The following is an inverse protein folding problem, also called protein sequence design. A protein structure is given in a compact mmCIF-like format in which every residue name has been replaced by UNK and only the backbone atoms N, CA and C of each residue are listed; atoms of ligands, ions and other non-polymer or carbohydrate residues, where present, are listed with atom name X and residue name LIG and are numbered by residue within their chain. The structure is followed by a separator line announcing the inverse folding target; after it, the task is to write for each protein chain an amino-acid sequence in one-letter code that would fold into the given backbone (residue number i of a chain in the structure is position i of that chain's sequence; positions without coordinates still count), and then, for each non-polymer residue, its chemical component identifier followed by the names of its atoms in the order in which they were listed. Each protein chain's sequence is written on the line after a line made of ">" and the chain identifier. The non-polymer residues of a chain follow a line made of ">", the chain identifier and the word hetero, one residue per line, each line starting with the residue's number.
data_IF_705594959770
#
_entry.id   IF_705594959770
#
_cell.length_a   1.000
_cell.length_b   1.000
_cell.length_c   1.000
_cell.angle_alpha   90.00
_cell.angle_beta   90.00
_cell.angle_gamma   90.00
#
_symmetry.space_group_name_H-M   'P 1'
#
loop_
_entity.id
_entity.type
_entity.pdbx_description
1 polymer ?
#
# COMPACT_ATOMS: atom_id res chain seq x y z
N UNK A 1 -3.34 10.06 12.18
CA UNK A 1 -1.59 10.03 10.91
C UNK A 1 -2.12 8.82 9.79
N UNK A 2 -1.71 9.16 8.61
CA UNK A 2 -1.98 8.61 7.57
C UNK A 2 -0.44 7.91 6.90
N UNK A 3 -0.53 6.67 6.90
CA UNK A 3 0.62 5.70 6.70
C UNK A 3 0.66 5.37 5.20
N UNK A 4 1.71 6.24 4.06
CA UNK A 4 0.60 5.81 2.69
C UNK A 4 2.45 5.06 2.32
N UNK A 5 1.72 3.22 1.67
CA UNK A 5 3.08 1.90 1.58
C UNK A 5 2.62 2.03 -0.19
N UNK A 6 4.05 2.13 -1.00
CA UNK A 6 4.20 2.42 -2.12
C UNK A 6 5.16 1.33 -2.27
N UNK A 7 5.70 1.45 -4.02
CA UNK A 7 6.78 0.45 -4.31
C UNK A 7 6.09 -0.31 -5.58
N UNK A 8 7.04 -0.83 -6.10
CA UNK A 8 6.86 -2.53 -7.06
C UNK A 8 6.04 -3.23 -6.62
N UNK A 9 5.02 -3.85 -7.61
CA UNK A 9 4.78 -5.37 -7.53
C UNK A 9 6.00 -6.20 -7.56
N UNK A 10 5.42 -6.55 -6.20
CA UNK A 10 6.44 -8.49 -5.50
C UNK A 10 7.55 -7.77 -4.94
N UNK A 11 7.53 -6.03 -4.54
CA UNK A 11 8.24 -5.57 -3.59
C UNK A 11 8.27 -5.80 -2.07
N UNK A 12 7.04 -6.71 -1.51
CA UNK A 12 6.43 -6.85 -0.34
C UNK A 12 5.71 -5.75 0.43
N UNK A 13 5.03 -4.90 0.05
CA UNK A 13 4.62 -3.51 0.79
C UNK A 13 3.28 -4.32 1.49
N UNK A 14 2.49 -5.84 1.00
CA UNK A 14 1.44 -6.52 2.15
C UNK A 14 2.14 -6.58 3.26
N UNK A 15 3.19 -7.40 2.49
CA UNK A 15 4.21 -7.98 3.71
C UNK A 15 4.61 -7.18 5.13
N UNK A 16 4.85 -6.09 4.21
CA UNK A 16 5.72 -4.66 5.43
C UNK A 16 4.19 -4.20 5.81
N UNK A 17 3.06 -4.36 5.49
CA UNK A 17 1.81 -3.74 6.23
C UNK A 17 1.40 -3.95 7.05
N UNK A 18 1.55 -5.68 6.92
CA UNK A 18 0.66 -6.72 8.20
C UNK A 18 1.81 -6.70 9.07
N UNK A 19 3.27 -6.90 9.22
CA UNK A 19 4.51 -7.20 9.97
C UNK A 19 4.54 -5.27 10.86
N UNK A 20 4.17 -3.80 10.45
CA UNK A 20 4.42 -2.60 11.13
C UNK A 20 3.13 -2.43 11.59
N UNK A 21 2.07 -2.97 10.85
CA UNK A 21 0.93 -1.81 10.85
C UNK A 21 -0.56 -2.93 11.81
N UNK A 22 -0.53 -3.74 11.25
CA UNK A 22 -1.42 -4.81 11.35
C UNK A 22 -1.45 -6.03 12.50
N UNK A 23 -0.58 -5.34 13.57
CA UNK A 23 -0.46 -6.79 14.70
C UNK A 23 -1.41 -7.06 15.46
N UNK A 24 -2.63 -6.49 15.16
CA UNK A 24 -3.85 -7.15 15.79
C UNK A 24 -4.62 -8.19 15.28
N UNK A 25 -5.41 -8.78 15.70
CA UNK A 25 -6.12 -9.57 14.92
C UNK A 25 -7.43 -8.32 14.10
N UNK A 26 -7.27 -8.92 12.20
CA UNK A 26 -7.90 -8.28 12.11
C UNK A 26 -9.70 -8.61 11.40
N UNK A 27 -10.59 -7.23 11.69
CA UNK A 27 -11.31 -7.04 11.66
C UNK A 27 -12.18 -6.74 10.33
N UNK A 28 -12.24 -7.19 9.05
CA UNK A 28 -12.97 -6.55 7.88
C UNK A 28 -14.15 -6.18 8.19
N UNK A 29 -14.96 -4.82 7.92
CA UNK A 29 -15.88 -4.23 7.79
C UNK A 29 -16.43 -3.35 7.01
N UNK A 30 -17.35 -3.04 5.99
CA UNK A 30 -17.72 -2.30 5.16
C UNK A 30 -18.28 -0.75 5.61
N UNK A 31 -17.92 -0.09 4.89
CA UNK A 31 -18.40 1.30 4.61
C UNK A 31 -18.85 1.82 3.42
N UNK A 32 -18.04 3.19 3.08
CA UNK A 32 -17.66 3.73 1.49
C UNK A 32 -16.83 3.10 0.75
N UNK A 33 -16.18 2.23 1.56
CA UNK A 33 -15.34 1.32 0.76
C UNK A 33 -15.17 0.03 1.77
N UNK A 34 -15.01 -0.95 1.83
CA UNK A 34 -14.69 -2.07 2.54
C UNK A 34 -13.09 -1.66 3.43
N UNK A 35 -12.68 -1.32 4.63
CA UNK A 35 -12.08 -1.56 5.60
C UNK A 35 -11.45 -2.24 6.28
N UNK A 36 -9.86 -2.64 6.53
CA UNK A 36 -9.79 -3.49 7.96
C UNK A 36 -9.23 -2.98 9.24
N UNK A 37 -9.91 -3.13 10.26
CA UNK A 37 -9.75 -2.72 11.38
C UNK A 37 -8.41 -3.99 12.29
N UNK A 38 -7.59 -3.31 13.22
CA UNK A 38 -6.39 -4.08 13.48
C UNK A 38 -6.21 -3.29 14.92
N UNK A 39 -6.74 -2.76 15.91
CA UNK A 39 -6.51 -2.70 17.13
C UNK A 39 -6.71 -1.35 16.80
N UNK A 40 -6.21 -0.34 16.75
CA UNK A 40 -6.10 1.56 16.76
C UNK A 40 -6.04 2.09 15.02
N UNK A 41 -5.69 0.72 13.85
CA UNK A 41 -5.65 0.73 12.88
C UNK A 41 -6.53 0.83 11.95
N UNK A 42 -6.77 1.64 11.06
CA UNK A 42 -7.99 1.53 9.78
C UNK A 42 -6.74 1.37 8.79
N UNK A 43 -7.23 0.16 8.32
CA UNK A 43 -6.58 0.08 6.83
C UNK A 43 -7.29 -0.14 5.46
N UNK A 44 -7.09 0.74 4.42
CA UNK A 44 -8.23 0.38 3.49
C UNK A 44 -8.46 -0.46 2.64
N UNK A 45 -9.22 -0.90 2.16
CA UNK A 45 -9.22 -2.32 1.36
C UNK A 45 -9.38 -3.34 2.66
N UNK A 46 -9.30 -4.69 1.94
CA UNK A 46 -9.42 -6.00 2.64
C UNK A 46 -7.54 -6.81 2.88
N UNK A 47 -7.35 -6.89 4.36
CA UNK A 47 -6.17 -7.56 4.65
C UNK A 47 -6.72 -9.31 5.88
N UNK A 48 -6.13 -10.31 5.65
CA UNK A 48 -5.77 -11.40 6.05
C UNK A 48 -7.27 -12.03 5.55
N UNK A 49 -6.96 -12.21 4.29
CA UNK A 49 -7.98 -12.90 3.46
C UNK A 49 -7.50 -13.79 2.66
N UNK A 50 -6.20 -14.43 3.20
CA UNK A 50 -5.32 -15.49 3.06
C UNK A 50 -4.99 -15.67 1.17
N UNK A 51 -5.09 -13.89 0.27
CA UNK A 51 -4.94 -14.17 -0.77
C UNK A 51 -3.47 -13.05 -1.20
N UNK A 52 -2.82 -13.21 -2.03
CA UNK A 52 -1.89 -12.55 -2.60
C UNK A 52 -2.30 -10.77 -2.93
N UNK A 53 -3.12 -10.78 -3.07
CA UNK A 53 -3.51 -9.31 -3.47
C UNK A 53 -4.29 -8.57 -2.00
N UNK A 54 -4.20 -7.95 -1.85
CA UNK A 54 -4.95 -7.35 -0.35
C UNK A 54 -5.07 -5.74 -0.19
N UNK A 55 -5.23 -4.75 0.71
CA UNK A 55 -5.40 -3.53 0.94
C UNK A 55 -6.49 -2.88 -0.39
N UNK A 56 -5.38 -1.85 -1.14
CA UNK A 56 -6.42 -1.12 -2.17
C UNK A 56 -6.59 -1.81 -3.50
N UNK A 57 -5.70 -3.15 -3.15
CA UNK A 57 -5.55 -3.74 -4.68
C UNK A 57 -6.98 -4.41 -4.76
N UNK A 58 -7.50 -4.94 -3.39
CA UNK A 58 -9.14 -5.52 -3.44
C UNK A 58 -9.69 -4.79 -4.22
N UNK A 59 -9.85 -3.64 -4.09
CA UNK A 59 -10.65 -2.17 -4.63
C UNK A 59 -11.04 -2.27 -5.97
N UNK A 60 -12.31 -2.07 -6.72
CA UNK A 60 -12.14 -1.64 -8.03
C UNK A 60 -11.39 -0.62 -8.93
N UNK A 61 -11.28 -0.70 -9.88
CA UNK A 61 -10.28 0.57 -10.57
C UNK A 61 -10.92 1.81 -10.60
N UNK A 62 -12.11 2.00 -10.50
CA UNK A 62 -13.01 3.23 -9.83
C UNK A 62 -13.22 3.82 -8.76
N UNK A 63 -12.32 2.98 -7.74
CA UNK A 63 -12.33 3.41 -6.42
C UNK A 63 -11.84 4.68 -5.79
N UNK A 64 -11.15 5.39 -6.64
CA UNK A 64 -10.10 6.70 -6.37
C UNK A 64 -11.66 7.53 -5.53
N UNK A 65 -12.31 7.98 -6.52
CA UNK A 65 -13.46 9.07 -5.51
C UNK A 65 -13.91 8.38 -4.40
N UNK A 66 -14.41 7.20 -4.39
CA UNK A 66 -14.74 6.55 -2.62
C UNK A 66 -13.37 6.60 -1.56
N UNK A 67 -12.42 6.35 -2.39
CA UNK A 67 -11.21 6.27 -1.22
C UNK A 67 -11.29 7.95 -0.80
N UNK A 68 -11.04 8.89 -1.80
CA UNK A 68 -11.34 10.31 -1.22
C UNK A 68 -12.27 10.55 -0.37
N UNK A 69 -13.16 10.21 -0.91
CA UNK A 69 -14.86 10.47 0.49
C UNK A 69 -14.67 9.96 1.88
N UNK A 70 -13.91 8.48 1.92
CA UNK A 70 -13.55 7.75 2.84
C UNK A 70 -12.51 7.97 4.16
N UNK A 71 -11.51 8.79 2.98
CA UNK A 71 -10.14 9.08 3.88
C UNK A 71 -10.71 10.89 4.66
N UNK A 72 -11.21 11.75 3.91
CA UNK A 72 -12.33 12.65 4.78
C UNK A 72 -12.35 11.86 6.12
N UNK A 73 -13.65 10.77 5.54
CA UNK A 73 -14.30 10.70 6.79
C UNK A 73 -13.34 10.29 8.63
N UNK A 74 -12.09 9.63 8.06
CA UNK A 74 -11.02 9.45 9.11
C UNK A 74 -9.77 9.94 9.14
N UNK A 75 -10.32 11.27 8.99
CA UNK A 75 -9.43 12.64 9.63
C UNK A 75 -9.15 12.10 11.07
N UNK A 76 -8.01 12.55 11.84
CA UNK A 76 -7.62 12.47 12.97
C UNK A 76 -7.90 10.91 13.48
N UNK A 77 -7.68 9.95 12.82
CA UNK A 77 -7.43 8.05 13.05
C UNK A 77 -6.06 8.11 12.11
N UNK A 78 -5.73 7.35 12.45
CA UNK A 78 -4.23 6.31 11.93
C UNK A 78 -4.78 5.34 11.14
N UNK A 79 -4.37 5.76 9.78
CA UNK A 79 -4.92 5.10 8.83
C UNK A 79 -3.63 4.83 7.57
N UNK A 80 -3.83 3.22 7.37
CA UNK A 80 -3.05 2.78 6.02
C UNK A 80 -3.70 2.79 4.69
N UNK A 81 -2.89 3.26 3.82
CA UNK A 81 -3.32 3.31 2.60
C UNK A 81 -1.70 2.54 1.68
N UNK A 82 -2.06 1.10 1.15
CA UNK A 82 -1.22 -0.05 0.47
C UNK A 82 -1.71 -0.41 -0.85
N UNK A 83 -1.09 0.11 -2.12
CA UNK A 83 -1.50 -0.71 -3.10
C UNK A 83 -1.07 0.40 -3.73
N UNK A 84 -1.27 -0.10 -5.53
CA UNK A 84 -1.42 0.61 -6.57
C UNK A 84 -2.41 1.76 -6.75
N UNK A 85 -3.56 1.53 -6.56
CA UNK A 85 -5.06 2.57 -6.43
C UNK A 85 -4.89 3.48 -5.75
N UNK A 86 -3.56 3.71 -4.59
CA UNK A 86 -3.51 5.42 -4.13
C UNK A 86 -2.36 5.82 -4.61
N UNK A 87 -1.66 5.17 -5.17
CA UNK A 87 -0.18 5.78 -5.48
C UNK A 87 -0.80 6.13 -7.00
N UNK A 88 -1.13 7.54 -6.85
CA UNK A 88 -0.94 9.05 -7.70
C UNK A 88 -0.35 9.78 -7.36
N UNK A 89 -0.48 11.20 -8.23
CA UNK A 89 0.12 12.17 -7.64
C UNK A 89 -1.48 13.04 -7.41
N UNK A 90 -1.80 12.55 -8.09
CA UNK A 90 -3.78 13.52 -7.73
C UNK A 90 -4.37 12.87 -6.36
N UNK A 91 -3.96 11.64 -6.01
CA UNK A 91 -4.30 11.10 -4.63
C UNK A 91 -3.60 11.61 -3.82
N UNK A 92 -2.17 11.49 -3.80
CA UNK A 92 -1.33 12.43 -3.05
C UNK A 92 -1.67 14.01 -2.60
N UNK A 93 -1.48 14.75 -3.89
CA UNK A 93 -2.38 15.89 -3.75
C UNK A 93 -3.32 16.07 -2.65
N UNK A 94 -4.50 15.16 -3.29
CA UNK A 94 -5.31 15.58 -1.96
C UNK A 94 -5.69 14.94 -0.76
N UNK A 95 -4.67 13.87 -0.30
CA UNK A 95 -4.54 13.20 1.18
C UNK A 95 -3.36 14.73 1.68
N UNK A 96 -2.36 15.14 1.02
CA UNK A 96 -2.22 16.82 1.82
C UNK A 96 -2.99 17.71 1.92
N UNK A 97 -3.97 17.81 1.07
CA UNK A 97 -5.15 18.58 1.33
C UNK A 97 -6.20 18.62 2.28
N UNK A 98 -5.91 17.22 2.90
CA UNK A 98 -6.19 17.17 4.17
C UNK A 98 -6.39 17.18 5.53
N UNK A 99 -4.82 17.56 5.58
CA UNK A 99 -3.97 18.47 6.22
C UNK A 99 -4.07 17.63 7.69
N UNK A 100 -3.88 15.97 7.74
CA UNK A 100 -3.48 15.29 8.39
C UNK A 100 -2.12 14.74 8.41
N UNK A 101 -1.13 14.57 9.50
CA UNK A 101 0.18 14.15 9.12
C UNK A 101 0.36 12.71 8.11
N UNK A 102 1.46 13.22 7.60
CA UNK A 102 1.53 11.87 6.52
C UNK A 102 2.99 11.41 6.70
N UNK A 103 3.16 9.70 6.76
CA UNK A 103 4.27 8.91 6.64
C UNK A 103 4.25 8.45 5.32
N UNK A 104 5.21 8.60 4.17
CA UNK A 104 5.10 7.73 2.75
C UNK A 104 6.82 6.93 2.63
N UNK A 105 6.34 5.83 3.31
CA UNK A 105 6.86 4.21 2.71
C UNK A 105 7.35 4.53 1.17
N UNK A 106 8.13 3.78 0.45
CA UNK A 106 8.45 3.43 -0.49
C UNK A 106 9.54 2.17 -0.19
N UNK A 107 8.90 1.15 -0.37
CA UNK A 107 9.37 -0.24 -0.07
C UNK A 107 9.43 -1.02 -1.57
N UNK A 108 10.78 -1.58 -1.01
CA UNK A 108 11.96 -1.81 -2.87
C UNK A 108 12.54 -3.07 -2.57
N UNK A 109 12.74 -3.75 -3.45
CA UNK A 109 13.94 -4.78 -3.71
C UNK A 109 14.19 -4.53 -5.57
N UNK A 110 15.06 -5.72 -5.80
CA UNK A 110 15.63 -6.03 -6.91
C UNK A 110 14.78 -6.12 -7.74
N UNK A 111 14.58 -6.12 -9.36
CA UNK A 111 13.85 -6.92 -10.28
C UNK A 111 13.57 -8.48 -10.24
N UNK A 112 14.92 -8.74 -10.32
CA UNK A 112 15.10 -10.44 -9.44
C UNK A 112 14.27 -10.81 -8.27
N UNK A 113 14.55 -9.91 -7.47
CA UNK A 113 13.92 -10.65 -6.26
C UNK A 113 11.92 -10.66 -6.48
N UNK A 114 11.78 -9.49 -6.70
CA UNK A 114 10.58 -9.18 -7.22
C UNK A 114 9.72 -9.89 -8.53
N UNK A 115 10.41 -10.70 -9.23
CA UNK A 115 10.24 -11.47 -10.29
C UNK A 115 10.39 -13.06 -9.66
N UNK A 116 10.92 -13.35 -8.61
CA UNK A 116 11.28 -14.39 -7.89
C UNK A 116 10.03 -14.56 -6.99
N UNK A 117 9.82 -13.72 -6.57
CA UNK A 117 8.48 -13.80 -5.26
C UNK A 117 6.89 -13.61 -5.83
N UNK A 118 6.85 -12.97 -7.41
CA UNK A 118 5.93 -13.02 -8.04
C UNK A 118 5.88 -14.60 -9.18
N UNK A 119 6.76 -15.17 -9.24
CA UNK A 119 6.49 -16.60 -9.83
C UNK A 119 6.17 -17.22 -8.26
N UNK A 120 6.97 -17.59 -7.34
CA UNK A 120 6.78 -18.20 -6.44
C UNK A 120 5.43 -18.11 -6.03
N UNK A 121 4.46 -16.94 -6.00
CA UNK A 121 2.96 -17.09 -5.75
C UNK A 121 2.21 -17.37 -7.06
N UNK A 122 2.51 -17.89 -8.31
CA UNK A 122 1.93 -18.06 -9.14
C UNK A 122 1.39 -17.06 -10.26
N UNK A 123 2.39 -15.53 -10.04
CA UNK A 123 1.72 -14.64 -10.91
C UNK A 123 2.36 -14.75 -12.26
N UNK A 124 1.31 -14.49 -13.19
CA UNK A 124 1.61 -14.34 -14.25
C UNK A 124 2.23 -12.84 -15.11
N UNK A 125 2.17 -11.87 -13.51
CA UNK A 125 2.96 -10.48 -13.88
C UNK A 125 4.32 -10.53 -14.67
N UNK A 126 4.25 -9.57 -15.61
CA UNK A 126 5.53 -9.59 -16.82
C UNK A 126 6.65 -8.43 -15.97
N UNK A 127 7.76 -8.57 -16.34
CA UNK A 127 9.17 -7.85 -16.52
C UNK A 127 8.72 -6.39 -16.23
N UNK A 128 8.40 -5.73 -18.03
CA UNK A 128 7.83 -4.92 -17.74
C UNK A 128 7.06 -4.26 -17.11
N UNK A 129 5.65 -4.72 -16.45
CA UNK A 129 5.15 -4.46 -15.67
C UNK A 129 5.72 -3.92 -14.23
N UNK A 130 6.83 -4.70 -13.90
CA UNK A 130 7.26 -4.49 -12.63
C UNK A 130 8.10 -3.30 -12.78
N UNK A 131 9.07 -3.02 -13.66
CA UNK A 131 9.60 -1.71 -14.30
C UNK A 131 8.71 -0.59 -14.15
N UNK A 132 7.23 -0.70 -14.91
CA UNK A 132 6.44 0.23 -15.04
C UNK A 132 6.02 0.84 -13.19
N UNK A 133 5.69 0.10 -12.43
CA UNK A 133 5.43 -0.09 -11.08
C UNK A 133 6.28 0.31 -10.19
N UNK A 134 7.97 -0.02 -10.47
CA UNK A 134 9.22 0.72 -9.72
C UNK A 134 8.76 2.37 -10.17
N UNK A 135 9.34 2.01 -11.68
CA UNK A 135 9.09 3.92 -11.81
C UNK A 135 8.39 4.95 -11.31
N UNK A 136 6.62 4.35 -11.42
CA UNK A 136 6.02 5.07 -11.06
C UNK A 136 6.37 5.75 -9.61
N UNK A 137 6.01 4.61 -8.31
CA UNK A 137 6.45 4.52 -6.84
C UNK A 137 7.64 4.90 -6.58
N UNK A 138 8.93 5.18 -7.79
CA UNK A 138 9.98 5.75 -7.42
C UNK A 138 9.85 7.36 -7.64
N UNK A 139 9.10 7.97 -9.13
CA UNK A 139 8.45 9.27 -9.32
C UNK A 139 7.62 9.59 -8.14
N UNK A 140 6.53 9.27 -7.61
CA UNK A 140 5.68 9.52 -6.49
C UNK A 140 6.54 10.04 -5.68
N UNK A 141 7.54 8.73 -5.26
CA UNK A 141 8.33 9.51 -4.05
C UNK A 141 9.29 10.46 -4.05
N UNK A 142 9.99 10.60 -5.47
CA UNK A 142 10.58 12.12 -5.45
C UNK A 142 10.15 13.13 -5.44
N UNK A 143 9.03 13.07 -5.98
CA UNK A 143 7.74 14.29 -5.78
C UNK A 143 7.33 14.62 -4.43
N UNK A 144 7.04 13.14 -3.58
CA UNK A 144 6.05 13.52 -2.42
C UNK A 144 6.79 13.26 -1.21
N UNK A 145 8.05 12.70 -1.32
CA UNK A 145 8.78 12.06 -0.02
C UNK A 145 9.61 13.03 1.26
N UNK A 146 9.80 14.05 0.57
CA UNK A 146 10.06 15.35 1.67
C UNK A 146 8.95 16.03 2.15
N UNK A 147 7.36 15.97 1.58
CA UNK A 147 6.81 16.38 2.56
C UNK A 147 6.02 15.46 3.21
N UNK A 148 6.02 14.19 2.91
CA UNK A 148 5.23 13.10 4.02
C UNK A 148 6.22 12.58 4.43
N UNK A 149 7.17 13.22 5.07
CA UNK A 149 8.49 12.17 6.21
C UNK A 149 8.57 11.45 5.29
N UNK A 150 9.40 11.00 4.10
CA UNK A 150 9.32 9.96 3.33
C UNK A 150 10.58 8.91 3.56
N UNK A 151 10.31 7.79 3.64
CA UNK A 151 10.96 6.86 3.91
C UNK A 151 11.43 5.39 3.02
N UNK A 152 12.67 4.83 2.80
CA UNK A 152 12.40 3.89 1.99
C UNK A 152 13.50 2.70 2.58
N UNK A 153 12.15 1.66 2.03
CA UNK A 153 12.10 0.29 2.95
C UNK A 153 12.98 -0.47 2.02
N UNK A 154 14.17 -1.16 2.30
CA UNK A 154 14.49 -2.25 1.58
C UNK A 154 14.10 -3.74 2.06
N UNK A 155 13.35 -4.85 0.69
CA UNK A 155 13.14 -5.92 1.47
C UNK A 155 14.08 -7.61 1.11
N UNK A 156 15.06 -6.84 0.47
CA UNK A 156 16.32 -7.45 -0.27
C UNK A 156 16.28 -9.02 1.00
N UNK A 157 16.50 -9.79 0.53
CA UNK A 157 16.74 -11.16 1.00
C UNK A 157 16.02 -11.73 2.29
N UNK A 158 14.42 -10.83 2.06
CA UNK A 158 13.15 -11.53 2.92
C UNK A 158 12.82 -12.66 1.95
N UNK A 159 12.80 -13.94 2.47
CA UNK A 159 12.66 -15.09 2.06
C UNK A 159 10.79 -15.10 2.07
N UNK A 160 10.09 -15.64 1.79
CA UNK A 160 8.62 -16.11 1.31
C UNK A 160 8.29 -16.89 2.91
N UNK A 161 7.38 -16.34 3.74
CA UNK A 161 7.21 -16.74 4.58
C UNK A 161 5.48 -17.49 4.09
N UNK A 162 5.56 -19.14 2.94
CA UNK A 162 4.55 -19.37 2.44
C UNK A 162 3.61 -20.04 3.26
N UNK A 163 2.33 -20.26 2.93
CA UNK A 163 1.22 -21.13 3.08
C UNK A 163 0.50 -20.39 4.09
#
# INVERSE_FOLDING_TARGET
>A
MFYIIIGQSGGGKTTFTREHFLKEPCEIYEDIIPLTRSGDIVALGKYGIGKRTEGTDTLPYNAAPKIRKQLKRLKGKDVVLEGDRINNPDMFRYIESLGEPVKLYLVTCSLKTSMKRLRAAGSTITLPFVKATKSKARNNFLQFGERFNGEIISTEGGEGIGV
#
